data_IF_496118863328
#
_entry.id   IF_496118863328
#
_cell.length_a   1.000
_cell.length_b   1.000
_cell.length_c   1.000
_cell.angle_alpha   90.00
_cell.angle_beta   90.00
_cell.angle_gamma   90.00
#
_symmetry.space_group_name_H-M   'P 1'
#
loop_
_entity.id
_entity.type
_entity.pdbx_description
1 polymer ?
#
# COMPACT_ATOMS: atom_id res chain seq x y z
N UNK A 1 -12.91 -2.49 -24.79
CA UNK A 1 -12.39 -2.89 -23.48
C UNK A 1 -13.37 -3.50 -22.63
N UNK A 2 -13.82 -4.69 -21.85
CA UNK A 2 -14.62 -5.22 -21.04
C UNK A 2 -14.33 -4.54 -19.87
N UNK A 3 -15.44 -3.96 -19.42
CA UNK A 3 -15.55 -3.21 -18.14
C UNK A 3 -16.25 -4.54 -17.39
N UNK A 4 -15.15 -5.32 -16.85
CA UNK A 4 -15.84 -6.44 -16.12
C UNK A 4 -16.30 -5.53 -14.92
N UNK A 5 -17.82 -6.04 -14.77
CA UNK A 5 -18.06 -5.21 -13.37
C UNK A 5 -18.08 -5.57 -12.14
N UNK A 6 -16.65 -5.44 -11.46
CA UNK A 6 -15.81 -6.30 -10.30
C UNK A 6 -16.34 -5.16 -9.51
N UNK A 7 -17.39 -6.28 -8.50
CA UNK A 7 -17.23 -5.83 -6.99
C UNK A 7 -16.28 -5.65 -6.26
N UNK A 8 -15.56 -4.77 -5.47
CA UNK A 8 -14.70 -4.76 -4.37
C UNK A 8 -15.17 -5.08 -3.10
N UNK A 9 -14.88 -6.14 -2.79
CA UNK A 9 -15.53 -6.19 -1.41
C UNK A 9 -14.74 -5.62 0.41
N UNK A 10 -15.14 -5.40 0.76
CA UNK A 10 -14.75 -4.93 1.76
C UNK A 10 -14.99 -5.97 3.64
N UNK A 11 -13.88 -6.37 3.79
CA UNK A 11 -14.28 -6.62 5.26
C UNK A 11 -13.29 -6.30 6.48
N UNK A 12 -13.99 -5.84 7.33
CA UNK A 12 -13.34 -5.28 8.79
C UNK A 12 -12.81 -6.74 9.30
N UNK A 13 -11.35 -5.91 10.23
CA UNK A 13 -10.42 -6.67 10.67
C UNK A 13 -10.39 -6.65 12.10
N UNK A 14 -10.91 -7.50 12.94
CA UNK A 14 -11.26 -7.44 14.58
C UNK A 14 -9.42 -7.54 14.79
N UNK A 15 -9.02 -6.91 15.37
CA UNK A 15 -7.17 -6.69 15.90
C UNK A 15 -7.35 -7.92 17.14
N UNK A 16 -6.38 -8.36 17.20
CA UNK A 16 -6.14 -9.51 18.46
C UNK A 16 -6.20 -9.24 19.43
N UNK A 17 -5.11 -7.38 19.64
CA UNK A 17 -4.97 -7.22 20.72
C UNK A 17 -5.74 -6.53 21.85
N UNK A 18 -6.39 -6.53 22.65
CA UNK A 18 -7.40 -5.27 23.43
C UNK A 18 -7.13 -4.19 23.54
N UNK A 19 -5.79 -3.53 23.74
CA UNK A 19 -5.20 -2.35 23.34
C UNK A 19 -5.37 -1.99 21.95
N UNK A 20 -5.46 -2.69 21.05
CA UNK A 20 -5.90 -2.07 19.55
C UNK A 20 -7.42 -1.89 19.14
N UNK A 21 -8.17 -2.05 20.27
CA UNK A 21 -9.90 -1.98 19.92
C UNK A 21 -10.47 -0.59 19.19
N UNK A 22 -9.86 0.52 19.44
CA UNK A 22 -10.04 1.77 18.93
C UNK A 22 -9.40 1.36 17.68
N UNK A 23 -8.56 0.82 16.87
CA UNK A 23 -7.57 1.42 15.91
C UNK A 23 -8.53 0.44 14.70
N UNK A 24 -8.40 1.69 13.33
CA UNK A 24 -9.32 0.56 12.03
C UNK A 24 -8.73 -0.23 11.39
N UNK A 25 -8.69 -1.15 11.00
CA UNK A 25 -8.16 -2.48 9.68
C UNK A 25 -9.20 -2.68 8.99
N UNK A 26 -9.15 -3.01 8.09
CA UNK A 26 -10.18 -3.75 6.95
C UNK A 26 -9.10 -4.06 5.87
N UNK A 27 -10.03 -5.42 5.33
CA UNK A 27 -9.24 -5.69 3.81
C UNK A 27 -10.08 -5.14 2.51
N UNK A 28 -9.80 -4.94 1.46
CA UNK A 28 -10.22 -4.64 0.13
C UNK A 28 -10.12 -5.66 -0.78
N UNK A 29 -10.72 -6.87 -1.14
CA UNK A 29 -10.34 -7.10 -1.57
C UNK A 29 -11.13 -7.25 -2.97
N UNK A 30 -10.38 -7.43 -4.37
CA UNK A 30 -10.54 -6.98 -6.01
C UNK A 30 -10.02 -5.63 -6.17
N UNK A 31 -9.60 -5.27 -5.30
CA UNK A 31 -9.03 -3.56 -5.84
C UNK A 31 -8.21 -3.84 -7.19
N UNK A 32 -7.64 -4.46 -8.01
CA UNK A 32 -6.83 -4.78 -8.88
C UNK A 32 -7.93 -6.07 -9.56
N UNK A 33 -7.77 -5.87 -11.24
CA UNK A 33 -8.00 -7.01 -11.92
C UNK A 33 -6.76 -7.73 -11.91
N UNK A 34 -6.55 -9.18 -12.37
CA UNK A 34 -5.17 -9.95 -12.56
C UNK A 34 -4.29 -9.00 -13.92
N UNK A 35 -5.11 -8.44 -14.44
CA UNK A 35 -4.14 -7.71 -15.25
C UNK A 35 -3.45 -6.23 -15.55
N UNK A 36 -4.75 -5.34 -14.52
CA UNK A 36 -3.84 -4.38 -13.41
C UNK A 36 -2.67 -4.24 -12.32
N UNK A 37 -3.03 -5.75 -12.30
CA UNK A 37 -2.05 -6.32 -11.08
C UNK A 37 -0.35 -6.61 -12.09
N UNK A 38 -0.44 -7.49 -13.00
CA UNK A 38 0.69 -7.45 -14.11
C UNK A 38 0.75 -6.53 -14.79
N UNK A 39 0.55 -4.94 -15.13
CA UNK A 39 0.45 -3.90 -15.88
C UNK A 39 1.13 -2.98 -14.67
N UNK A 40 1.10 -3.17 -13.70
CA UNK A 40 1.57 -2.28 -12.38
C UNK A 40 3.10 -2.89 -12.04
N UNK A 41 3.51 -4.41 -12.00
CA UNK A 41 4.39 -4.91 -11.95
C UNK A 41 5.26 -4.52 -13.10
N UNK A 42 5.12 -5.19 -14.41
CA UNK A 42 5.62 -4.35 -15.21
C UNK A 42 5.76 -2.99 -15.33
N UNK A 43 5.16 -2.29 -15.07
CA UNK A 43 5.52 -0.74 -15.21
C UNK A 43 6.94 -0.71 -13.92
N UNK A 44 6.71 -1.14 -12.67
CA UNK A 44 7.27 -1.36 -12.31
C UNK A 44 8.68 -1.70 -11.85
N UNK A 45 8.99 -2.89 -12.32
CA UNK A 45 10.22 -3.84 -12.80
C UNK A 45 11.00 -2.49 -13.93
N UNK A 46 10.45 -2.20 -15.45
CA UNK A 46 10.89 -1.28 -16.31
C UNK A 46 11.21 0.16 -15.66
N UNK A 47 10.47 0.45 -14.46
CA UNK A 47 10.88 2.04 -13.87
C UNK A 47 12.28 1.79 -13.10
N UNK A 48 12.53 -0.10 -12.63
CA UNK A 48 13.67 -0.17 -11.90
C UNK A 48 13.65 -0.40 -10.48
N UNK A 49 14.06 -1.21 -9.78
CA UNK A 49 14.06 -0.96 -8.34
C UNK A 49 15.67 -0.77 -7.17
N UNK A 50 15.56 -0.32 -6.64
CA UNK A 50 16.33 0.06 -5.64
C UNK A 50 16.03 -0.65 -3.78
N UNK A 51 17.39 -0.74 -3.23
CA UNK A 51 17.41 -1.45 -2.18
C UNK A 51 16.46 -0.48 -1.05
N UNK A 52 15.48 -0.88 -0.25
CA UNK A 52 14.49 0.14 0.11
C UNK A 52 15.72 0.53 1.91
N UNK A 53 15.18 1.47 2.12
CA UNK A 53 15.84 2.01 2.83
C UNK A 53 14.81 2.41 4.10
N UNK A 54 15.58 2.73 5.48
CA UNK A 54 14.27 2.63 6.54
C UNK A 54 14.67 4.28 7.13
N UNK A 55 13.28 4.40 7.03
CA UNK A 55 13.26 6.33 7.59
C UNK A 55 13.25 6.08 8.71
N UNK A 56 14.67 7.28 9.54
CA UNK A 56 15.13 7.38 10.94
C UNK A 56 14.51 8.45 11.55
N UNK A 57 13.76 9.10 11.11
CA UNK A 57 12.86 10.60 11.42
C UNK A 57 14.14 11.75 10.67
N UNK A 58 13.37 12.49 10.90
CA UNK A 58 13.99 13.65 10.74
C UNK A 58 15.02 14.11 9.29
N UNK A 59 13.78 13.77 8.20
CA UNK A 59 14.32 13.71 6.73
C UNK A 59 15.11 12.54 6.63
N UNK A 60 15.58 12.27 7.47
CA UNK A 60 17.17 10.92 6.99
C UNK A 60 16.32 9.60 6.69
N UNK A 61 17.24 8.98 6.06
CA UNK A 61 17.25 7.03 5.54
C UNK A 61 18.61 6.63 5.60
N UNK A 62 18.00 5.39 6.44
CA UNK A 62 19.37 4.22 6.69
C UNK A 62 19.49 2.80 5.90
N UNK A 63 20.54 2.65 5.24
CA UNK A 63 20.29 1.21 4.58
C UNK A 63 20.27 0.57 6.42
N UNK A 64 19.56 -0.83 5.97
CA UNK A 64 19.55 -1.38 7.95
C UNK A 64 18.87 -2.77 7.20
N UNK A 65 19.73 -3.76 6.60
CA UNK A 65 19.56 -5.21 5.90
C UNK A 65 19.01 -6.09 6.85
N UNK A 66 19.47 -5.98 8.00
CA UNK A 66 19.21 -6.39 8.96
C UNK A 66 17.42 -6.53 9.77
N UNK A 67 16.95 -5.35 9.59
CA UNK A 67 15.15 -5.15 9.97
C UNK A 67 14.96 -4.89 8.74
N UNK A 68 15.61 -4.90 7.47
CA UNK A 68 14.75 -4.40 5.99
C UNK A 68 15.51 -4.58 5.10
N UNK A 69 15.13 -5.74 4.29
CA UNK A 69 16.35 -5.82 2.81
C UNK A 69 15.46 -6.63 1.58
N UNK A 70 13.94 -5.58 1.87
CA UNK A 70 13.70 -5.67 0.44
C UNK A 70 14.21 -4.30 -0.92
N UNK A 71 13.10 -4.25 -1.55
CA UNK A 71 13.81 -3.66 -2.78
C UNK A 71 12.41 -2.66 -3.17
N UNK A 72 12.60 -1.19 -3.31
CA UNK A 72 11.52 -0.52 -3.58
C UNK A 72 11.85 0.67 -4.60
N UNK A 73 10.22 0.72 -5.85
CA UNK A 73 10.11 1.64 -6.72
C UNK A 73 9.22 2.54 -6.13
N UNK A 74 9.53 4.17 -6.54
CA UNK A 74 8.88 4.91 -6.09
C UNK A 74 8.56 5.92 -7.61
N UNK A 75 7.22 5.60 -7.83
CA UNK A 75 6.46 6.61 -8.66
C UNK A 75 5.36 7.47 -7.97
N UNK A 76 5.51 8.73 -8.52
CA UNK A 76 5.10 10.47 -8.30
C UNK A 76 3.67 10.13 -9.39
N UNK A 77 2.94 9.94 -9.16
CA UNK A 77 1.73 10.18 -10.24
C UNK A 77 -0.04 10.32 -9.89
N UNK A 78 -0.19 11.57 -9.90
CA UNK A 78 -1.40 11.69 -9.25
C UNK A 78 -2.54 10.90 -10.07
N UNK A 79 -2.46 11.01 -11.23
CA UNK A 79 -3.62 10.50 -11.96
C UNK A 79 -3.84 8.99 -12.08
N UNK A 80 -2.80 7.96 -11.51
CA UNK A 80 -2.74 6.73 -10.95
C UNK A 80 -3.19 6.57 -9.97
N UNK A 81 -3.10 7.73 -8.97
CA UNK A 81 -3.60 7.92 -7.58
C UNK A 81 -5.35 8.49 -7.15
N UNK A 82 -5.48 8.99 -8.11
CA UNK A 82 -6.84 9.77 -8.55
C UNK A 82 -7.59 8.70 -8.69
N UNK A 83 -7.34 7.67 -10.17
CA UNK A 83 -8.17 6.91 -10.31
C UNK A 83 -8.46 5.37 -9.45
N UNK A 84 -7.23 5.32 -8.35
CA UNK A 84 -7.41 4.13 -7.02
C UNK A 84 -8.16 5.15 -6.48
N UNK A 85 -8.01 6.14 -5.62
CA UNK A 85 -8.89 6.75 -4.76
C UNK A 85 -10.09 6.81 -5.30
N UNK A 86 -10.67 7.02 -6.52
CA UNK A 86 -12.15 7.24 -6.83
C UNK A 86 -13.00 5.63 -7.08
N UNK A 87 -11.61 4.76 -6.76
CA UNK A 87 -12.32 3.09 -6.78
C UNK A 87 -12.79 3.09 -5.61
N UNK A 88 -11.54 2.98 -4.65
CA UNK A 88 -11.66 2.65 -3.11
C UNK A 88 -12.50 3.60 -2.35
N UNK A 89 -13.10 5.18 -3.18
CA UNK A 89 -13.29 6.01 -2.31
C UNK A 89 -14.76 5.87 -1.10
N UNK A 90 -15.78 4.91 -0.98
CA UNK A 90 -17.13 5.28 -0.57
C UNK A 90 -16.65 3.96 0.13
N UNK A 91 -15.20 2.60 0.59
CA UNK A 91 -15.23 2.33 1.10
C UNK A 91 -14.40 2.79 2.24
N UNK A 92 -13.64 3.48 2.29
CA UNK A 92 -13.01 4.12 3.01
C UNK A 92 -13.80 5.18 4.22
N UNK A 93 -13.59 5.24 5.41
CA UNK A 93 -13.85 6.15 6.53
C UNK A 93 -13.57 7.70 6.22
N UNK A 94 -14.89 8.61 6.14
CA UNK A 94 -15.14 9.68 5.94
C UNK A 94 -14.19 10.44 6.73
N UNK A 95 -14.55 10.50 7.99
CA UNK A 95 -13.72 10.66 9.49
C UNK A 95 -12.80 10.03 10.02
N UNK A 96 -11.40 9.89 10.34
CA UNK A 96 -10.95 9.02 11.19
C UNK A 96 -9.97 9.94 12.28
N UNK A 97 -9.78 9.55 13.14
CA UNK A 97 -9.43 10.62 14.34
C UNK A 97 -9.60 11.85 14.32
N UNK A 98 -10.67 12.16 14.27
CA UNK A 98 -10.92 13.82 13.52
C UNK A 98 -10.89 14.65 12.81
N UNK A 99 -9.87 13.52 11.82
CA UNK A 99 -9.35 13.94 10.24
C UNK A 99 -10.53 13.62 8.88
N UNK A 100 -10.39 14.70 8.29
CA UNK A 100 -11.51 14.51 7.34
C UNK A 100 -10.59 13.39 5.85
N UNK A 101 -11.39 12.55 5.27
CA UNK A 101 -10.76 12.38 4.10
C UNK A 101 -10.63 12.77 3.12
N UNK A 102 -9.35 13.51 2.15
CA UNK A 102 -9.43 14.17 0.94
C UNK A 102 -8.63 13.39 0.21
N UNK A 103 -8.11 12.21 -0.03
CA UNK A 103 -7.94 11.64 -1.18
C UNK A 103 -6.52 11.19 -0.47
N UNK A 104 -5.72 10.38 -1.33
CA UNK A 104 -4.53 9.26 -1.42
C UNK A 104 -3.33 10.10 -1.57
N UNK A 105 -1.95 9.66 -0.88
CA UNK A 105 -0.61 10.49 -1.18
C UNK A 105 -0.74 10.20 -2.92
N UNK A 106 0.19 10.77 -3.42
CA UNK A 106 0.29 11.13 -4.88
C UNK A 106 2.14 10.00 -5.07
N UNK A 107 2.56 9.88 -3.77
CA UNK A 107 3.32 9.01 -4.11
C UNK A 107 3.42 7.27 -3.85
N UNK A 108 3.03 6.81 -4.71
CA UNK A 108 3.39 4.74 -4.22
C UNK A 108 4.79 4.76 -4.61
N UNK A 109 4.37 3.86 -3.51
CA UNK A 109 5.99 2.92 -3.04
C UNK A 109 5.59 1.57 -3.22
N UNK A 110 6.45 1.27 -4.21
CA UNK A 110 6.48 -0.30 -4.55
C UNK A 110 7.25 -1.37 -3.97
N UNK A 111 7.04 -2.08 -3.20
CA UNK A 111 7.72 -3.02 -2.41
C UNK A 111 7.93 -4.25 -3.21
N UNK A 112 9.23 -4.90 -3.33
CA UNK A 112 9.92 -6.43 -4.06
C UNK A 112 10.16 -7.26 -3.04
N UNK A 113 9.80 -7.99 -2.75
CA UNK A 113 10.34 -9.06 -1.70
C UNK A 113 10.67 -10.34 -2.36
N UNK A 114 12.25 -10.74 -2.37
CA UNK A 114 12.93 -12.33 -3.12
C UNK A 114 12.40 -12.92 -1.80
N UNK A 115 12.66 -14.28 -2.26
CA UNK A 115 12.71 -15.43 -1.29
C UNK A 115 13.86 -15.12 0.03
N UNK A 116 13.20 -15.11 1.06
CA UNK A 116 13.78 -14.80 2.16
C UNK A 116 14.31 -13.36 2.58
N UNK A 117 14.01 -12.57 1.92
CA UNK A 117 13.71 -10.92 2.62
C UNK A 117 12.42 -10.72 3.08
N UNK A 118 12.53 -9.57 3.95
CA UNK A 118 11.88 -9.72 5.00
C UNK A 118 11.64 -7.69 5.52
N UNK A 119 10.58 -7.71 6.35
CA UNK A 119 10.66 -5.94 6.85
C UNK A 119 10.15 -6.81 8.22
N UNK A 120 10.83 -6.33 9.31
CA UNK A 120 10.71 -6.23 10.73
C UNK A 120 9.33 -6.01 11.07
N UNK A 121 8.74 -6.04 12.13
CA UNK A 121 7.57 -5.98 12.83
C UNK A 121 7.61 -4.04 13.47
N UNK A 122 6.93 -3.45 12.77
CA UNK A 122 7.60 -1.87 13.29
C UNK A 122 5.74 -1.01 13.26
N UNK A 123 6.38 0.20 13.54
CA UNK A 123 4.81 1.04 14.01
C UNK A 123 5.49 2.25 12.67
N UNK A 124 4.50 2.13 12.09
CA UNK A 124 4.04 3.37 10.54
C UNK A 124 3.89 4.84 11.50
N UNK A 125 4.37 5.51 10.97
CA UNK A 125 4.52 7.34 11.22
C UNK A 125 3.14 7.78 10.77
N UNK A 126 2.39 7.19 9.68
CA UNK A 126 1.17 7.74 9.19
C UNK A 126 -0.02 6.62 9.24
N UNK A 127 -1.07 6.56 9.38
CA UNK A 127 -2.56 5.51 8.50
C UNK A 127 -1.54 5.40 6.77
N UNK A 128 -1.72 3.69 6.93
CA UNK A 128 -1.28 3.42 5.72
C UNK A 128 -2.27 2.04 5.05
N UNK A 129 -2.36 2.64 3.56
CA UNK A 129 -3.31 1.16 2.59
C UNK A 129 -1.94 1.34 1.80
N UNK A 130 -2.28 -0.15 2.72
CA UNK A 130 -1.13 -1.35 1.72
C UNK A 130 -1.93 -2.27 0.44
N UNK A 131 -1.85 -1.94 -0.45
CA UNK A 131 -2.29 -3.39 -1.56
C UNK A 131 -1.08 -4.33 -2.39
N UNK A 132 -1.68 -5.61 -1.86
CA UNK A 132 -0.85 -6.89 -2.32
C UNK A 132 -0.55 -7.16 -3.73
N UNK A 133 -0.17 -6.72 -4.74
CA UNK A 133 -0.15 -7.42 -5.78
C UNK A 133 1.13 -8.57 -6.38
N UNK A 134 0.39 -9.53 -6.29
CA UNK A 134 1.06 -10.82 -6.85
C UNK A 134 0.92 -11.25 -8.08
N UNK A 135 1.78 -12.05 -8.40
CA UNK A 135 2.31 -12.55 -10.09
C UNK A 135 1.41 -14.14 -9.37
N UNK A 136 0.62 -14.40 -10.49
CA UNK A 136 -0.15 -16.11 -10.17
C UNK A 136 1.08 -16.76 -11.19
#
# INVERSE_FOLDING_TARGET
>A
MSTENRQIVKTDVLLPNAEDRDKLAFILLNVFTSKECQDWIELTEQRGYSPAKVNIGGGREKLMTDFRDSDRCIIDDVNMVNILFQRIESLLPKIYNGYHLVGLNERLRFLRYDPGQKFEPHMGTTPQTVFYLNTI
#
